data_IF_602626140939
#
_entry.id   IF_602626140939
#
_cell.length_a   1.000
_cell.length_b   1.000
_cell.length_c   1.000
_cell.angle_alpha   90.00
_cell.angle_beta   90.00
_cell.angle_gamma   90.00
#
_symmetry.space_group_name_H-M   'P 1'
#
loop_
_entity.id
_entity.type
_entity.pdbx_description
1 polymer ?
#
# COMPACT_ATOMS: atom_id res chain seq x y z
N UNK A 1 3.71 -2.78 -5.56
CA UNK A 1 4.24 -1.58 -4.66
C UNK A 1 3.68 -0.68 -4.38
N UNK A 2 1.77 -0.66 -4.57
CA UNK A 2 0.75 0.23 -4.17
C UNK A 2 1.24 1.77 -4.62
N UNK A 3 1.96 2.37 -5.72
CA UNK A 3 2.30 3.59 -5.60
C UNK A 3 1.15 4.14 -6.59
N UNK A 4 1.55 5.53 -5.78
CA UNK A 4 -0.27 5.89 -6.53
C UNK A 4 0.83 6.78 -8.05
N UNK A 5 0.30 5.96 -9.43
CA UNK A 5 0.42 6.53 -10.28
C UNK A 5 -0.71 6.87 -11.32
N UNK A 6 -0.92 7.89 -11.78
CA UNK A 6 -1.97 7.91 -12.89
C UNK A 6 -1.76 8.02 -14.34
N UNK A 7 -2.72 7.14 -15.01
CA UNK A 7 -2.09 6.87 -16.33
C UNK A 7 -3.27 6.88 -17.28
N UNK A 8 -3.30 8.08 -18.04
CA UNK A 8 -4.25 8.54 -19.00
C UNK A 8 -3.70 8.11 -20.54
N UNK A 9 -4.23 7.53 -20.98
CA UNK A 9 -4.00 6.89 -22.38
C UNK A 9 -5.13 6.99 -23.49
N UNK A 10 -4.79 7.30 -24.59
CA UNK A 10 -5.49 7.18 -25.88
C UNK A 10 -6.30 6.18 -25.90
N UNK A 11 -7.48 6.18 -26.45
CA UNK A 11 -8.58 4.64 -27.22
C UNK A 11 -9.20 5.26 -28.19
N UNK A 12 -9.77 3.76 -28.82
CA UNK A 12 -10.45 3.83 -29.62
C UNK A 12 -11.46 5.26 -29.93
N UNK A 13 -12.04 5.18 -30.97
CA UNK A 13 -13.51 6.14 -30.94
C UNK A 13 -14.13 5.52 -30.47
N UNK A 14 -15.27 6.11 -29.57
CA UNK A 14 -16.93 5.97 -28.49
C UNK A 14 -17.22 5.41 -30.05
N UNK A 15 -17.77 6.74 -30.55
CA UNK A 15 -18.55 6.54 -31.71
C UNK A 15 -18.37 5.57 -32.83
N UNK A 16 -17.44 4.61 -32.83
CA UNK A 16 -16.74 3.60 -34.08
C UNK A 16 -17.44 3.91 -35.51
N UNK A 17 -17.29 5.61 -35.32
CA UNK A 17 -17.61 5.36 -37.10
C UNK A 17 -16.57 5.61 -37.86
N UNK A 18 -14.71 5.79 -37.48
CA UNK A 18 -13.80 5.69 -38.29
C UNK A 18 -13.23 3.77 -38.18
N UNK A 19 -14.10 2.97 -37.69
CA UNK A 19 -13.55 1.56 -37.41
C UNK A 19 -13.13 1.01 -38.60
N UNK A 20 -11.89 0.01 -38.49
CA UNK A 20 -10.94 0.29 -37.70
C UNK A 20 -9.88 1.41 -37.85
N UNK A 21 -9.28 1.93 -37.27
CA UNK A 21 -8.71 3.33 -37.05
C UNK A 21 -6.57 2.41 -36.47
N UNK A 22 -6.00 3.31 -36.88
CA UNK A 22 -4.65 3.04 -36.65
C UNK A 22 -4.55 2.67 -35.12
N UNK A 23 -3.93 1.57 -34.50
CA UNK A 23 -3.20 1.23 -33.65
C UNK A 23 -4.22 0.52 -32.46
N UNK A 24 -5.79 0.14 -33.32
CA UNK A 24 -7.00 -0.31 -32.72
C UNK A 24 -6.51 -1.81 -32.94
N UNK A 25 -6.84 -2.55 -31.47
CA UNK A 25 -6.72 -4.16 -32.06
C UNK A 25 -8.15 -4.44 -32.70
N UNK A 26 -8.06 -5.50 -33.88
CA UNK A 26 -9.07 -6.03 -34.56
C UNK A 26 -9.39 -7.22 -34.02
N UNK A 27 -10.63 -7.34 -33.00
CA UNK A 27 -11.35 -8.08 -32.29
C UNK A 27 -12.63 -8.48 -32.95
N UNK A 28 -12.44 -10.15 -33.77
CA UNK A 28 -13.47 -10.52 -34.25
C UNK A 28 -15.21 -10.79 -33.67
N UNK A 29 -15.03 -10.98 -31.90
CA UNK A 29 -15.81 -11.52 -31.17
C UNK A 29 -16.67 -10.39 -30.62
N UNK A 30 -15.46 -8.96 -30.15
CA UNK A 30 -16.54 -8.49 -29.55
C UNK A 30 -15.87 -6.96 -30.40
N UNK A 31 -16.31 -6.03 -30.65
CA UNK A 31 -15.94 -4.50 -31.12
C UNK A 31 -16.02 -3.62 -30.13
N UNK A 32 -16.29 -3.62 -28.43
CA UNK A 32 -15.79 -2.71 -27.24
C UNK A 32 -15.07 -3.46 -26.89
N UNK A 33 -13.66 -4.48 -26.93
CA UNK A 33 -12.78 -4.21 -26.80
C UNK A 33 -11.73 -3.93 -26.86
N UNK A 34 -10.45 -3.53 -26.16
CA UNK A 34 -9.45 -2.79 -26.95
C UNK A 34 -8.48 -3.07 -26.26
N UNK A 35 -7.45 -2.53 -26.16
CA UNK A 35 -5.76 -2.62 -26.01
C UNK A 35 -6.06 -2.30 -24.28
N UNK A 36 -6.82 -1.38 -23.87
CA UNK A 36 -7.00 -0.17 -22.42
C UNK A 36 -7.80 -1.45 -21.41
N UNK A 37 -8.60 -2.15 -21.85
CA UNK A 37 -8.95 -3.22 -21.10
C UNK A 37 -8.14 -4.29 -20.56
N UNK A 38 -7.14 -4.59 -20.72
CA UNK A 38 -5.86 -5.42 -20.18
C UNK A 38 -5.53 -4.38 -18.87
N UNK A 39 -5.34 -3.41 -18.82
CA UNK A 39 -4.55 -2.49 -17.60
C UNK A 39 -6.16 -2.92 -16.54
N UNK A 40 -7.26 -3.38 -16.60
CA UNK A 40 -8.16 -3.47 -15.50
C UNK A 40 -7.04 -4.30 -14.53
N UNK A 41 -6.77 -5.49 -14.93
CA UNK A 41 -6.52 -6.44 -14.00
C UNK A 41 -5.42 -5.73 -13.52
N UNK A 42 -4.50 -5.00 -13.36
CA UNK A 42 -3.66 -4.30 -12.32
C UNK A 42 -3.52 -2.94 -11.97
N UNK A 43 -4.69 -2.31 -12.53
CA UNK A 43 -4.99 -0.75 -11.87
C UNK A 43 -6.04 -1.22 -10.29
N UNK A 44 -5.88 -0.77 -9.82
CA UNK A 44 -6.97 0.05 -8.22
C UNK A 44 -8.02 0.49 -9.19
N UNK A 45 -8.09 1.64 -9.74
CA UNK A 45 -9.14 2.14 -10.43
C UNK A 45 -9.03 2.16 -11.71
N UNK A 46 -10.22 2.03 -12.44
CA UNK A 46 -9.95 1.81 -14.13
C UNK A 46 -11.33 1.86 -15.08
N UNK A 47 -11.54 3.13 -15.95
CA UNK A 47 -12.82 3.73 -16.59
C UNK A 47 -12.48 4.60 -17.85
N UNK A 48 -12.93 4.46 -18.31
CA UNK A 48 -13.17 4.56 -20.09
C UNK A 48 -13.96 5.57 -20.27
N UNK A 49 -13.71 6.78 -20.11
CA UNK A 49 -14.19 8.19 -20.42
C UNK A 49 -15.11 8.20 -21.70
N UNK A 50 -16.04 7.74 -22.03
CA UNK A 50 -16.83 7.83 -23.83
C UNK A 50 -17.74 8.78 -23.94
N UNK A 51 -17.92 9.95 -22.67
CA UNK A 51 -18.85 10.81 -22.54
C UNK A 51 -17.75 12.11 -21.79
N UNK A 52 -17.79 13.00 -22.32
CA UNK A 52 -17.14 14.17 -20.82
C UNK A 52 -17.65 14.57 -19.97
N UNK A 53 -18.83 14.54 -19.68
CA UNK A 53 -19.31 14.21 -18.24
C UNK A 53 -19.03 13.52 -17.59
N UNK A 54 -18.54 11.94 -18.07
CA UNK A 54 -18.00 10.77 -17.28
C UNK A 54 -17.10 11.12 -16.17
N UNK A 55 -15.64 12.45 -16.82
CA UNK A 55 -15.05 12.59 -15.79
C UNK A 55 -15.51 13.55 -14.69
N UNK A 56 -16.50 13.99 -14.39
CA UNK A 56 -16.76 14.77 -13.54
C UNK A 56 -17.37 13.68 -12.11
N UNK A 57 -17.48 12.43 -12.32
CA UNK A 57 -17.54 11.07 -11.68
C UNK A 57 -16.71 10.57 -11.18
N UNK A 58 -15.53 10.55 -12.54
CA UNK A 58 -14.45 9.31 -12.16
C UNK A 58 -13.09 9.77 -12.12
N UNK A 59 -12.57 11.05 -12.12
CA UNK A 59 -11.80 11.50 -11.65
C UNK A 59 -11.67 11.93 -10.28
N UNK A 60 -12.66 12.47 -9.66
CA UNK A 60 -12.90 12.38 -7.86
C UNK A 60 -12.31 11.07 -7.62
N UNK A 61 -13.00 10.12 -7.84
CA UNK A 61 -12.78 8.66 -7.46
C UNK A 61 -11.42 7.79 -7.98
N UNK A 62 -10.82 8.42 -9.13
CA UNK A 62 -9.66 8.08 -9.67
C UNK A 62 -8.46 9.12 -8.54
N UNK A 63 -8.82 9.99 -7.82
CA UNK A 63 -7.71 10.72 -7.23
C UNK A 63 -8.09 10.39 -5.47
N UNK A 64 -9.11 9.88 -5.26
CA UNK A 64 -9.30 9.31 -4.00
C UNK A 64 -8.53 8.24 -4.09
N UNK A 65 -8.68 6.82 -5.13
CA UNK A 65 -8.00 5.81 -5.32
C UNK A 65 -6.11 6.03 -4.94
N UNK A 66 -5.73 7.03 -5.44
CA UNK A 66 -4.34 7.18 -5.70
C UNK A 66 -4.00 8.00 -4.20
N UNK A 67 -4.91 8.41 -3.22
CA UNK A 67 -4.60 9.10 -2.12
C UNK A 67 -5.14 8.20 -0.48
N UNK A 68 -5.49 6.92 -1.06
CA UNK A 68 -5.95 5.92 -0.07
C UNK A 68 -4.87 5.25 0.54
N UNK A 69 -4.40 5.45 1.91
CA UNK A 69 -3.00 4.74 2.55
C UNK A 69 -3.36 2.70 2.08
N UNK A 70 -4.99 2.54 2.51
CA UNK A 70 -4.97 1.34 2.55
C UNK A 70 -4.47 0.41 0.79
N UNK A 71 -5.53 1.69 0.03
CA UNK A 71 -5.49 0.50 -1.43
C UNK A 71 -4.89 1.49 -2.52
N UNK A 72 -4.01 2.40 -1.88
CA UNK A 72 -3.30 2.92 -3.44
C UNK A 72 -2.50 2.30 -3.91
N UNK A 73 -2.70 2.78 -5.67
CA UNK A 73 -2.27 1.45 -6.94
C UNK A 73 -2.02 2.53 -7.93
N UNK A 74 -2.08 2.02 -8.75
CA UNK A 74 -2.11 2.27 -10.41
C UNK A 74 -3.79 2.60 -10.47
N UNK A 75 -4.15 3.96 -11.47
CA UNK A 75 -5.25 4.25 -11.74
C UNK A 75 -4.95 4.51 -12.76
N UNK A 76 -5.78 4.45 -13.88
CA UNK A 76 -6.48 4.13 -15.72
C UNK A 76 -7.26 4.67 -16.29
N UNK A 77 -7.50 5.74 -16.92
CA UNK A 77 -8.40 6.02 -17.18
C UNK A 77 -8.12 6.67 -19.00
N UNK A 78 -9.02 5.80 -19.65
CA UNK A 78 -8.48 5.63 -21.45
C UNK A 78 -9.93 6.59 -21.82
N UNK A 79 -9.26 7.11 -22.80
CA UNK A 79 -9.63 8.57 -23.85
C UNK A 79 -10.24 8.10 -24.91
N UNK A 80 -11.18 8.02 -25.21
CA UNK A 80 -11.37 7.84 -26.75
C UNK A 80 -11.11 9.46 -27.48
N UNK A 81 -10.78 8.43 -28.70
CA UNK A 81 -9.79 9.93 -29.24
C UNK A 81 -11.25 10.92 -29.65
N UNK A 82 -12.38 10.49 -30.15
CA UNK A 82 -13.37 11.43 -31.01
C UNK A 82 -13.94 12.37 -28.92
N UNK A 83 -13.85 11.74 -28.24
CA UNK A 83 -14.40 12.37 -26.81
C UNK A 83 -13.24 13.64 -26.60
N UNK A 84 -11.64 13.68 -26.70
CA UNK A 84 -10.96 14.27 -26.74
C UNK A 84 -11.17 15.40 -27.00
N UNK A 85 -11.84 15.20 -28.53
CA UNK A 85 -11.97 16.81 -29.10
C UNK A 85 -13.63 17.20 -28.95
N UNK A 86 -14.07 16.32 -27.90
CA UNK A 86 -15.58 17.05 -27.49
C UNK A 86 -15.10 18.35 -26.50
N UNK A 87 -16.02 19.63 -26.60
CA UNK A 87 -16.38 20.61 -26.52
C UNK A 87 -17.28 20.08 -25.36
N UNK A 88 -16.60 20.55 -23.61
CA UNK A 88 -17.75 20.17 -22.14
C UNK A 88 -17.88 21.62 -21.12
N UNK A 89 -18.60 21.85 -21.35
CA UNK A 89 -18.75 22.94 -20.52
C UNK A 89 -18.47 22.19 -18.88
N UNK A 90 -17.44 22.10 -18.54
CA UNK A 90 -17.19 21.45 -17.26
C UNK A 90 -17.60 22.76 -15.91
N UNK A 91 -17.94 22.24 -14.73
CA UNK A 91 -17.93 23.75 -14.30
C UNK A 91 -16.41 24.15 -13.51
N UNK A 92 -16.45 25.37 -13.61
CA UNK A 92 -14.66 25.58 -13.06
C UNK A 92 -14.16 25.31 -11.62
N UNK A 93 -15.22 25.11 -10.85
CA UNK A 93 -14.76 24.91 -9.65
C UNK A 93 -14.25 23.39 -9.95
N UNK A 94 -14.28 22.55 -10.85
CA UNK A 94 -13.92 21.30 -10.68
C UNK A 94 -12.48 21.33 -11.15
N UNK A 95 -12.23 22.23 -11.52
CA UNK A 95 -10.32 22.17 -12.06
C UNK A 95 -9.87 23.16 -11.14
N UNK A 96 -10.43 24.32 -9.65
CA UNK A 96 -9.49 24.67 -9.13
C UNK A 96 -8.41 24.12 -8.24
N UNK A 97 -7.14 24.66 -8.26
CA UNK A 97 -5.76 24.15 -7.89
C UNK A 97 -5.85 23.38 -6.24
N UNK A 98 -5.95 22.18 -6.20
CA UNK A 98 -5.98 21.12 -4.71
C UNK A 98 -4.76 20.49 -4.69
N UNK A 99 -4.32 21.44 -3.55
CA UNK A 99 -3.50 20.45 -2.98
C UNK A 99 -4.04 19.39 -2.02
N UNK A 100 -4.31 18.14 -2.45
CA UNK A 100 -4.75 17.07 -1.58
C UNK A 100 -3.65 16.30 -0.55
N UNK A 101 -4.34 16.20 0.79
CA UNK A 101 -3.51 15.52 1.42
C UNK A 101 -4.17 14.23 1.74
N UNK A 102 -2.91 12.99 1.90
CA UNK A 102 -3.01 11.89 2.33
C UNK A 102 -3.93 11.54 3.83
N UNK A 103 -4.96 11.30 3.80
CA UNK A 103 -5.73 10.87 5.05
C UNK A 103 -4.74 10.05 5.74
N UNK A 104 -4.59 10.32 7.43
CA UNK A 104 -4.13 9.20 8.27
C UNK A 104 -5.13 8.09 9.35
N UNK A 105 -5.77 7.66 8.75
CA UNK A 105 -6.85 6.97 9.60
C UNK A 105 -6.06 6.47 11.08
N UNK A 106 -6.65 6.96 12.11
CA UNK A 106 -6.35 6.23 13.73
C UNK A 106 -6.63 5.03 13.63
N UNK A 107 -5.91 4.14 14.49
CA UNK A 107 -6.44 3.13 14.54
C UNK A 107 -7.40 3.28 16.27
N UNK A 108 -8.14 1.84 16.00
CA UNK A 108 -9.31 1.88 17.37
C UNK A 108 -8.46 1.63 18.39
N UNK A 109 -9.14 2.38 19.71
CA UNK A 109 -8.17 2.70 21.23
C UNK A 109 -7.99 1.57 21.68
N UNK A 110 -8.92 0.76 21.53
CA UNK A 110 -8.67 -0.54 22.17
C UNK A 110 -7.94 -1.78 22.13
N UNK A 111 -7.96 -1.54 20.21
CA UNK A 111 -6.84 -2.41 19.40
C UNK A 111 -5.40 -2.04 20.07
N UNK A 112 -5.00 -0.42 20.16
CA UNK A 112 -3.59 -0.29 20.61
C UNK A 112 -3.44 -0.46 22.20
N UNK A 113 -5.00 -0.76 23.03
CA UNK A 113 -4.68 -0.74 24.53
C UNK A 113 -3.91 -1.96 24.66
N UNK A 114 -5.16 -3.05 24.29
CA UNK A 114 -4.65 -4.37 23.87
C UNK A 114 -3.77 -4.81 23.34
N UNK A 115 -3.04 -4.36 22.48
CA UNK A 115 -1.48 -4.22 21.77
C UNK A 115 -0.40 -3.93 22.56
N UNK A 116 -0.39 -2.80 23.45
CA UNK A 116 0.44 -1.99 24.32
C UNK A 116 0.35 -3.36 25.72
N UNK A 117 -0.76 -3.72 26.17
CA UNK A 117 -0.91 -4.98 26.99
C UNK A 117 0.07 -6.20 26.87
N UNK A 118 -0.36 -6.58 25.28
CA UNK A 118 0.31 -7.65 25.04
C UNK A 118 2.27 -7.49 24.79
N UNK A 119 2.39 -6.48 24.86
CA UNK A 119 3.88 -5.52 24.39
C UNK A 119 4.80 -5.48 25.86
N UNK A 120 3.86 -5.49 26.89
CA UNK A 120 4.57 -5.12 28.52
C UNK A 120 4.87 -6.25 28.81
N UNK A 121 4.20 -6.96 28.29
CA UNK A 121 4.52 -8.64 29.15
C UNK A 121 5.62 -9.83 28.25
N UNK A 122 6.01 -9.21 26.91
CA UNK A 122 6.80 -8.99 26.21
C UNK A 122 8.26 -9.41 26.91
N UNK A 123 8.52 -10.64 26.53
CA UNK A 123 10.20 -11.17 26.80
C UNK A 123 11.46 -10.88 26.04
N UNK A 124 10.91 -11.46 24.82
CA UNK A 124 11.44 -10.83 23.47
C UNK A 124 11.27 -10.74 22.43
N UNK A 125 10.93 -9.42 22.75
CA UNK A 125 9.65 -8.53 21.78
C UNK A 125 10.92 -8.38 20.60
N UNK A 126 10.06 -8.16 19.18
CA UNK A 126 10.99 -7.84 17.91
C UNK A 126 10.13 -7.18 17.00
N UNK A 127 10.45 -5.45 16.44
CA UNK A 127 9.75 -5.02 15.53
C UNK A 127 10.47 -5.34 14.62
N UNK A 128 8.91 -5.34 13.36
CA UNK A 128 9.06 -5.66 11.82
C UNK A 128 8.95 -4.14 11.57
N UNK A 129 10.09 -3.85 10.89
CA UNK A 129 9.98 -2.03 9.98
C UNK A 129 9.42 -2.73 8.32
N UNK A 130 8.53 -1.49 8.00
CA UNK A 130 7.72 -1.65 6.72
C UNK A 130 8.04 -0.54 5.59
N UNK A 131 7.93 -0.90 4.68
CA UNK A 131 7.71 0.77 3.69
C UNK A 131 6.89 1.42 4.64
N UNK A 132 5.72 1.04 4.98
CA UNK A 132 4.82 1.51 5.53
C UNK A 132 5.26 2.24 6.44
N UNK A 133 6.04 2.61 7.22
CA UNK A 133 6.92 3.37 8.40
C UNK A 133 7.28 4.55 7.61
N UNK A 134 7.96 4.66 6.35
CA UNK A 134 8.31 5.64 5.61
C UNK A 134 7.37 6.27 4.86
N UNK A 135 6.22 5.82 4.28
CA UNK A 135 4.89 6.59 4.21
C UNK A 135 4.30 7.19 4.34
N UNK A 136 4.14 6.90 6.37
CA UNK A 136 3.58 7.50 7.43
C UNK A 136 4.80 8.48 8.10
N UNK A 137 5.55 8.49 7.29
CA UNK A 137 6.39 9.49 7.90
C UNK A 137 6.75 9.53 9.49
N UNK A 138 6.92 7.79 9.81
CA UNK A 138 6.99 7.31 11.20
C UNK A 138 8.05 6.92 12.25
N UNK A 139 9.40 7.55 10.86
CA UNK A 139 10.97 7.11 11.50
C UNK A 139 11.10 6.91 12.61
N UNK A 140 10.85 8.13 12.70
CA UNK A 140 11.26 9.20 14.12
C UNK A 140 10.70 8.65 14.87
N UNK A 141 9.42 8.31 15.19
CA UNK A 141 8.38 7.31 16.23
C UNK A 141 8.77 5.96 16.19
N UNK A 142 8.78 5.43 15.41
CA UNK A 142 9.51 3.61 15.68
C UNK A 142 11.19 3.65 15.97
N UNK A 143 11.67 4.28 16.29
CA UNK A 143 12.90 4.75 16.55
C UNK A 143 13.05 5.21 17.87
N UNK A 144 12.19 6.26 18.30
CA UNK A 144 11.78 6.41 19.55
C UNK A 144 11.40 5.41 20.54
N UNK A 145 10.64 4.47 20.13
CA UNK A 145 9.98 3.63 20.47
C UNK A 145 10.86 2.17 20.50
N UNK A 146 11.54 1.90 19.89
CA UNK A 146 12.54 0.71 19.96
C UNK A 146 13.79 1.19 21.27
N UNK A 147 13.69 2.47 20.68
CA UNK A 147 15.25 2.66 21.79
C UNK A 147 14.72 2.93 23.27
N UNK A 148 13.15 3.69 23.71
CA UNK A 148 12.77 3.67 24.70
C UNK A 148 12.45 2.07 25.30
N UNK A 149 12.43 1.34 24.68
CA UNK A 149 12.12 0.03 25.21
C UNK A 149 12.98 -1.23 25.04
N UNK A 150 14.48 -0.74 24.40
CA UNK A 150 15.48 -1.70 24.19
C UNK A 150 14.78 -3.46 22.92
N UNK A 151 13.98 -2.55 22.57
CA UNK A 151 13.80 -3.80 21.44
C UNK A 151 14.34 -3.90 20.11
N UNK A 152 14.91 -4.84 19.60
CA UNK A 152 15.38 -5.19 18.23
C UNK A 152 15.23 -4.74 17.02
N UNK A 153 14.86 -3.95 16.24
CA UNK A 153 14.58 -3.75 14.59
C UNK A 153 15.41 -4.49 13.33
N UNK A 154 14.16 -5.23 13.11
CA UNK A 154 14.52 -5.74 11.84
C UNK A 154 13.63 -4.83 10.62
N UNK A 155 13.97 -5.52 9.36
CA UNK A 155 13.53 -4.43 8.23
C UNK A 155 13.14 -5.59 6.98
N UNK A 156 12.19 -4.90 6.48
CA UNK A 156 11.53 -5.61 5.50
C UNK A 156 12.61 -5.10 4.31
N UNK A 157 12.67 -5.42 3.19
CA UNK A 157 13.51 -4.35 2.16
C UNK A 157 12.97 -2.95 1.54
N UNK A 158 11.49 -3.06 1.41
CA UNK A 158 10.84 -1.48 1.67
C UNK A 158 10.88 -0.51 2.48
N UNK A 159 11.50 -1.92 3.56
CA UNK A 159 11.24 -0.89 5.10
C UNK A 159 13.33 -0.16 5.25
N UNK A 160 13.98 -1.18 4.26
CA UNK A 160 15.42 -0.35 4.82
C UNK A 160 15.34 0.97 5.23
N UNK A 161 16.74 0.92 5.98
CA UNK A 161 17.45 2.38 6.55
C UNK A 161 16.36 3.34 7.73
N UNK A 162 15.97 2.56 8.55
CA UNK A 162 14.82 3.14 9.50
C UNK A 162 15.98 3.59 10.41
N UNK A 163 16.87 2.40 10.73
CA UNK A 163 18.45 2.87 11.36
C UNK A 163 19.27 2.91 10.24
N UNK A 164 20.21 3.26 11.06
CA UNK A 164 22.03 3.53 10.63
C UNK A 164 22.07 2.10 10.79
N UNK A 165 23.10 1.73 9.71
CA UNK A 165 23.99 0.55 9.91
C UNK A 165 24.26 0.11 11.14
N UNK A 166 24.72 1.37 11.97
CA UNK A 166 25.81 1.03 13.64
C UNK A 166 24.65 0.69 14.14
N UNK A 167 23.75 1.07 14.20
CA UNK A 167 22.73 1.56 15.12
C UNK A 167 22.63 0.34 16.55
N UNK A 168 22.57 0.28 17.70
CA UNK A 168 22.77 -1.20 18.25
C UNK A 168 21.29 -2.49 18.32
N UNK A 169 20.59 -1.67 18.02
CA UNK A 169 19.30 -1.99 17.84
C UNK A 169 18.49 -2.80 16.36
N UNK A 170 19.60 -2.06 15.39
CA UNK A 170 19.26 -2.95 13.68
C UNK A 170 20.32 -3.87 13.83
N UNK A 171 18.90 -4.96 13.13
CA UNK A 171 19.27 -6.20 13.71
C UNK A 171 19.66 -6.79 11.98
N UNK A 172 19.10 -5.85 10.87
CA UNK A 172 19.35 -6.06 9.58
C UNK A 172 18.06 -6.38 9.00
N UNK A 173 18.36 -7.05 7.55
CA UNK A 173 16.94 -6.84 6.86
C UNK A 173 16.43 -8.73 7.36
N UNK A 174 14.94 -9.15 7.50
CA UNK A 174 14.59 -10.40 7.73
C UNK A 174 14.35 -10.95 6.31
N UNK A 175 14.52 -12.47 6.53
CA UNK A 175 13.83 -13.63 5.45
C UNK A 175 14.59 -14.09 4.90
N UNK A 176 14.31 -14.59 3.22
CA UNK A 176 15.15 -15.69 2.57
C UNK A 176 16.46 -15.24 2.23
N UNK A 177 16.57 -13.62 1.76
CA UNK A 177 17.83 -12.97 1.49
C UNK A 177 18.12 -12.26 2.89
N UNK A 178 17.62 -12.68 3.91
CA UNK A 178 17.96 -11.48 5.42
C UNK A 178 19.00 -11.77 6.16
N UNK A 179 19.38 -11.32 6.45
CA UNK A 179 20.57 -11.77 7.75
C UNK A 179 20.34 -12.84 8.43
N UNK A 180 21.03 -13.53 9.11
CA UNK A 180 21.59 -14.20 10.18
C UNK A 180 21.09 -13.53 11.40
N UNK A 181 21.46 -12.99 11.54
CA UNK A 181 21.21 -11.98 13.18
C UNK A 181 19.74 -11.72 12.80
N UNK A 182 19.31 -11.71 11.87
CA UNK A 182 17.38 -11.14 11.91
C UNK A 182 16.76 -12.17 12.46
N UNK A 183 17.26 -13.15 11.54
CA UNK A 183 16.39 -14.57 11.21
C UNK A 183 16.57 -15.15 12.61
N UNK A 184 17.52 -15.36 13.38
CA UNK A 184 18.23 -15.66 14.59
C UNK A 184 17.05 -15.35 15.74
N UNK A 185 16.79 -13.63 16.11
CA UNK A 185 16.05 -13.45 16.78
C UNK A 185 14.10 -13.44 16.34
N UNK A 186 14.36 -13.14 14.91
CA UNK A 186 12.89 -13.69 14.60
C UNK A 186 12.45 -15.32 15.44
N UNK A 187 12.78 -16.38 14.86
CA UNK A 187 13.29 -17.87 15.68
C UNK A 187 12.97 -17.52 17.07
N UNK A 188 12.88 -16.89 18.11
CA UNK A 188 13.19 -16.69 19.10
C UNK A 188 12.20 -15.84 20.19
N UNK A 189 11.66 -14.72 19.11
CA UNK A 189 11.08 -13.84 19.25
C UNK A 189 9.49 -14.06 20.27
N UNK A 190 8.95 -13.59 21.13
CA UNK A 190 7.80 -14.20 21.55
C UNK A 190 6.84 -12.95 21.18
N UNK A 191 6.56 -11.99 21.11
CA UNK A 191 5.99 -10.76 20.40
C UNK A 191 6.71 -10.40 19.57
N UNK A 192 6.04 -10.10 18.24
CA UNK A 192 6.85 -9.52 16.84
C UNK A 192 5.50 -8.18 16.85
N UNK A 193 6.16 -6.87 16.83
CA UNK A 193 5.39 -5.88 16.27
C UNK A 193 6.11 -5.49 14.86
N UNK A 194 4.95 -5.49 14.15
CA UNK A 194 5.33 -5.37 12.39
C UNK A 194 3.88 -4.13 11.94
N UNK A 195 5.06 -3.28 11.96
CA UNK A 195 4.63 -2.08 11.50
C UNK A 195 4.59 -1.79 10.02
N UNK A 196 3.56 -0.98 9.28
CA UNK A 196 3.64 -0.73 8.26
C UNK A 196 3.90 -1.94 6.90
N UNK A 197 4.15 -3.33 7.50
CA UNK A 197 4.46 -4.27 6.27
C UNK A 197 3.32 -5.23 5.96
N UNK A 198 3.45 -5.55 4.81
CA UNK A 198 2.90 -6.32 3.98
C UNK A 198 3.33 -8.00 4.61
N UNK A 199 3.89 -8.28 5.22
CA UNK A 199 4.53 -9.88 5.54
C UNK A 199 4.92 -10.70 4.27
N UNK A 200 5.41 -10.65 3.18
CA UNK A 200 5.75 -11.20 2.03
C UNK A 200 6.17 -12.57 2.58
N UNK A 201 6.08 -13.20 1.70
CA UNK A 201 6.57 -14.63 1.86
C UNK A 201 8.23 -14.97 2.27
N UNK A 202 8.83 -13.66 1.12
CA UNK A 202 10.48 -13.45 1.57
C UNK A 202 10.76 -12.96 2.77
N UNK A 203 10.05 -12.32 3.24
CA UNK A 203 10.15 -11.08 4.36
C UNK A 203 10.03 -12.02 5.40
N UNK A 204 8.84 -13.33 5.57
CA UNK A 204 8.40 -14.04 6.31
C UNK A 204 9.62 -15.50 6.21
N UNK A 205 10.25 -15.49 5.18
CA UNK A 205 10.65 -16.65 5.11
C UNK A 205 9.52 -18.00 4.70
N UNK A 206 8.27 -17.42 4.07
CA UNK A 206 6.95 -18.36 4.23
C UNK A 206 6.50 -18.85 5.39
N UNK A 207 6.91 -17.69 6.58
CA UNK A 207 6.59 -18.46 7.86
C UNK A 207 7.32 -18.57 8.74
N UNK A 208 8.54 -19.05 8.11
CA UNK A 208 9.28 -20.53 8.51
C UNK A 208 10.19 -19.76 9.69
N UNK A 209 10.52 -18.33 9.56
CA UNK A 209 11.46 -17.87 10.23
C UNK A 209 11.23 -17.27 11.49
N UNK A 210 10.02 -17.94 11.97
CA UNK A 210 9.40 -17.46 13.56
C UNK A 210 9.23 -18.79 13.60
N UNK A 211 9.93 -19.17 14.60
CA UNK A 211 10.33 -20.71 15.17
C UNK A 211 9.55 -20.83 16.87
N UNK A 212 9.00 -19.72 17.34
CA UNK A 212 8.57 -19.97 18.73
C UNK A 212 7.27 -20.02 18.09
N UNK A 213 6.37 -21.49 18.70
CA UNK A 213 4.91 -21.45 18.46
C UNK A 213 4.13 -20.48 19.38
N UNK A 214 4.32 -20.07 20.52
CA UNK A 214 3.76 -19.13 21.28
C UNK A 214 3.77 -17.52 20.94
N UNK A 215 4.35 -17.73 19.67
CA UNK A 215 4.66 -16.21 19.12
C UNK A 215 3.19 -15.88 19.24
N UNK A 216 2.97 -14.39 19.70
CA UNK A 216 1.87 -13.03 19.06
C UNK A 216 2.25 -12.28 18.24
N UNK A 217 1.85 -12.14 17.29
CA UNK A 217 1.72 -10.75 16.11
C UNK A 217 1.13 -9.78 16.55
N UNK A 218 1.37 -8.76 16.39
CA UNK A 218 0.98 -7.29 16.42
C UNK A 218 0.80 -6.52 14.99
N UNK A 219 -0.15 -6.50 14.41
CA UNK A 219 0.38 -5.82 13.05
C UNK A 219 -0.35 -4.43 12.63
N UNK A 220 0.16 -3.45 12.77
CA UNK A 220 -0.04 -1.99 12.45
C UNK A 220 -0.06 -1.37 11.18
N UNK A 221 -1.15 -1.71 10.60
CA UNK A 221 -1.38 -1.33 9.27
C UNK A 221 -2.40 -0.42 9.10
N UNK A 222 -2.21 0.05 7.69
CA UNK A 222 -3.56 1.25 7.40
C UNK A 222 -4.49 0.42 6.43
N UNK A 223 -3.99 -0.39 5.23
CA UNK A 223 -4.59 -1.61 4.80
C UNK A 223 -5.27 -2.99 5.90
N UNK A 224 -6.48 -2.82 5.98
CA UNK A 224 -6.54 -4.11 6.55
C UNK A 224 -6.57 -5.39 6.01
N UNK A 225 -6.28 -6.02 5.25
CA UNK A 225 -5.86 -6.97 4.55
C UNK A 225 -4.45 -7.45 5.02
N UNK A 226 -3.57 -6.49 5.34
CA UNK A 226 -2.18 -6.27 5.60
C UNK A 226 -2.26 -6.66 7.37
N UNK A 227 -3.07 -6.30 8.08
CA UNK A 227 -2.82 -5.74 9.81
C UNK A 227 -3.87 -7.25 9.74
N UNK A 228 -4.53 -8.18 9.26
CA UNK A 228 -5.14 -9.20 9.67
C UNK A 228 -4.28 -10.89 9.23
N UNK A 229 -2.82 -10.22 8.87
CA UNK A 229 -2.47 -12.02 8.94
C UNK A 229 -1.94 -12.55 9.72
N UNK A 230 -2.16 -13.96 9.37
CA UNK A 230 -1.66 -14.82 10.33
C UNK A 230 -1.51 -14.91 12.13
N UNK A 231 -3.33 -14.57 11.90
CA UNK A 231 -4.13 -13.86 13.13
C UNK A 231 -3.25 -13.11 13.88
N UNK A 232 -2.94 -12.35 13.48
CA UNK A 232 -2.06 -11.09 14.26
C UNK A 232 -3.27 -10.83 15.02
N UNK A 233 -2.98 -10.09 16.02
CA UNK A 233 -3.61 -8.71 16.54
C UNK A 233 -3.57 -7.40 15.89
N UNK A 234 -4.90 -7.38 15.40
CA UNK A 234 -5.03 -6.37 14.09
C UNK A 234 -5.26 -4.73 14.78
N UNK A 235 -4.13 -3.98 14.53
CA UNK A 235 -4.64 -2.53 14.85
C UNK A 235 -4.49 -2.26 13.20
N UNK A 236 -5.77 -1.55 12.80
CA UNK A 236 -6.05 -0.64 11.48
C UNK A 236 -6.18 0.25 11.59
N UNK A 237 -4.81 1.23 10.68
CA UNK A 237 -4.39 2.92 11.15
C UNK A 237 -3.12 2.77 10.59
N UNK A 238 -3.13 4.36 10.17
CA UNK A 238 -1.70 5.15 10.06
C UNK A 238 -0.31 4.99 10.97
N UNK A 239 0.75 4.38 10.66
CA UNK A 239 1.55 3.68 11.42
C UNK A 239 2.59 5.16 12.15
N UNK A 240 2.29 6.14 11.69
CA UNK A 240 2.69 7.73 12.93
C UNK A 240 1.28 7.75 13.80
N UNK A 241 0.50 7.54 13.58
CA UNK A 241 -1.06 7.99 14.19
C UNK A 241 -1.34 6.57 15.48
N UNK A 242 -0.41 5.66 15.10
CA UNK A 242 -0.55 4.01 15.79
C UNK A 242 -0.24 3.84 16.70
#
# INVERSE_FOLDING_TARGET
NRLPILLLSGDTFANRLPDPVLQQVENFQNPTMTVTDAFQSFTRYWDRINRPEQLISSLPQAVATLLDPADCGPVFLALPQDIQAEAFDYPEVFFEKTVHQIPRPRPDRNSIAEAASILRKAEKPLIISGGGVFYSCAVSEVVSFAETFNIPVVETIAGRSALLHDHPLNSGPLGVIGSSSANALAEEADVVLAVGTRLQDFTTGSWSVFGNEKMRLIAINAARYDAHKHRALSVVGDALAG
#
